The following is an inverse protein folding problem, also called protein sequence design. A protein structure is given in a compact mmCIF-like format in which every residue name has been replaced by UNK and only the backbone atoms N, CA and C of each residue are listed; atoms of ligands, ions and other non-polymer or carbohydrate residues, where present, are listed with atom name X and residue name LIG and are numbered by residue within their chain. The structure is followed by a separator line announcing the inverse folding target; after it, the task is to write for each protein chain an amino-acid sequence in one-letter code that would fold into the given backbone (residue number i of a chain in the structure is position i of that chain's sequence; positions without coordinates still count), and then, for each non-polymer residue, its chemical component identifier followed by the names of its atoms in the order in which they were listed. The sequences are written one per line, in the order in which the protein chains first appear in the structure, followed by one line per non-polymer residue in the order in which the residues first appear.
data_IF_459974832154
#
_entry.id   IF_459974832154
#
_cell.length_a   1.000
_cell.length_b   1.000
_cell.length_c   1.000
_cell.angle_alpha   90.00
_cell.angle_beta   90.00
_cell.angle_gamma   90.00
#
_symmetry.space_group_name_H-M   'P 1'
#
loop_
_entity.id
_entity.type
_entity.pdbx_description
1 polymer ?
#
# COMPACT_ATOMS: atom_id res chain seq x y z
N UNK A 1 -9.86 23.47 -35.13
CA UNK A 1 -9.31 22.80 -33.85
C UNK A 1 -6.66 22.81 -34.93
N UNK A 2 -6.59 23.59 -33.96
CA UNK A 2 -4.85 23.78 -33.85
C UNK A 2 -4.48 22.09 -34.37
N UNK A 3 -3.42 21.85 -34.80
CA UNK A 3 -2.61 20.17 -34.78
C UNK A 3 -1.92 20.15 -33.53
N UNK A 4 -2.02 18.67 -32.53
CA UNK A 4 -1.39 18.61 -31.74
C UNK A 4 0.32 18.69 -31.53
N UNK A 5 0.66 18.31 -33.26
CA UNK A 5 2.33 18.69 -33.46
C UNK A 5 2.50 20.15 -33.15
N UNK A 6 1.64 21.21 -33.89
CA UNK A 6 2.20 22.96 -33.89
C UNK A 6 1.73 22.99 -32.32
N UNK A 7 0.88 22.56 -31.63
CA UNK A 7 0.84 23.23 -30.61
C UNK A 7 1.99 22.42 -29.33
N UNK A 8 2.26 21.28 -29.54
CA UNK A 8 3.62 20.77 -29.01
C UNK A 8 4.71 20.87 -29.33
N UNK A 9 5.40 21.83 -30.32
CA UNK A 9 6.64 22.39 -30.91
C UNK A 9 6.22 23.59 -30.27
N UNK A 10 4.94 24.20 -30.18
CA UNK A 10 5.32 25.79 -29.86
C UNK A 10 5.64 25.72 -27.98
N UNK A 11 4.80 24.50 -27.38
CA UNK A 11 5.14 25.03 -26.08
C UNK A 11 6.22 23.80 -25.31
N UNK A 12 6.72 23.00 -25.83
CA UNK A 12 8.64 22.55 -26.29
C UNK A 12 9.47 22.78 -24.88
N UNK A 13 9.44 23.97 -25.84
CA UNK A 13 10.70 24.92 -25.20
C UNK A 13 10.10 25.69 -23.85
N UNK A 14 9.11 26.13 -23.09
CA UNK A 14 8.44 26.67 -21.88
C UNK A 14 8.52 25.16 -21.02
N UNK A 15 8.23 24.08 -21.47
CA UNK A 15 8.02 22.86 -21.08
C UNK A 15 8.92 22.70 -20.31
N UNK A 16 10.35 22.39 -21.32
CA UNK A 16 11.47 22.27 -21.00
C UNK A 16 12.35 22.70 -20.56
N UNK A 17 12.27 24.30 -20.11
CA UNK A 17 12.94 24.97 -19.57
C UNK A 17 13.03 25.07 -17.67
N UNK A 18 13.75 24.82 -17.51
CA UNK A 18 14.14 24.93 -16.13
C UNK A 18 14.27 26.29 -15.08
N UNK A 19 14.89 27.34 -16.23
CA UNK A 19 14.30 28.05 -15.57
C UNK A 19 12.93 28.49 -15.09
N UNK A 20 11.77 28.37 -16.23
CA UNK A 20 10.54 28.53 -15.94
C UNK A 20 9.60 27.71 -15.03
N UNK A 21 9.77 28.34 -13.71
CA UNK A 21 9.07 27.66 -12.54
C UNK A 21 7.19 26.99 -13.02
N UNK A 22 7.04 25.65 -12.73
CA UNK A 22 5.90 25.21 -12.99
C UNK A 22 4.99 25.03 -11.91
N UNK A 23 3.72 25.16 -11.90
CA UNK A 23 3.01 24.83 -10.86
C UNK A 23 1.59 23.65 -11.66
N UNK A 24 1.28 22.73 -10.91
CA UNK A 24 0.34 21.78 -11.10
C UNK A 24 -0.36 21.14 -10.14
N UNK A 25 -1.54 20.63 -10.75
CA UNK A 25 -2.21 19.23 -9.82
C UNK A 25 -1.54 18.07 -10.41
N UNK A 26 -0.57 17.11 -9.62
CA UNK A 26 -0.53 15.82 -9.76
C UNK A 26 0.71 15.74 -11.04
N UNK A 27 1.36 16.63 -11.13
CA UNK A 27 2.22 16.61 -12.41
C UNK A 27 2.89 15.58 -12.71
N UNK A 28 3.68 15.01 -11.45
CA UNK A 28 3.97 13.27 -12.78
C UNK A 28 2.82 12.78 -13.64
N UNK A 29 1.68 12.72 -13.78
CA UNK A 29 1.05 12.29 -14.15
C UNK A 29 0.98 12.96 -15.83
N UNK A 30 1.03 14.38 -15.84
CA UNK A 30 1.24 15.24 -16.82
C UNK A 30 2.95 15.22 -17.73
N UNK A 31 4.11 14.90 -16.75
CA UNK A 31 5.22 14.45 -17.08
C UNK A 31 5.56 13.29 -18.05
N UNK A 32 3.98 12.26 -17.16
CA UNK A 32 4.11 10.79 -17.67
C UNK A 32 3.49 10.99 -19.39
N UNK A 33 2.46 11.75 -19.53
CA UNK A 33 1.97 11.94 -20.77
C UNK A 33 3.27 12.80 -21.93
N UNK A 34 3.26 13.84 -21.19
CA UNK A 34 4.17 14.32 -22.12
C UNK A 34 5.58 13.91 -22.57
N UNK A 35 6.01 13.10 -22.00
CA UNK A 35 6.96 11.35 -21.90
C UNK A 35 6.78 11.10 -23.35
N UNK A 36 6.00 10.93 -23.82
CA UNK A 36 4.98 9.74 -24.89
C UNK A 36 5.21 10.53 -26.21
N UNK A 37 5.35 11.99 -26.56
CA UNK A 37 5.77 12.68 -27.26
C UNK A 37 7.03 13.45 -27.21
N UNK A 38 7.91 12.80 -26.33
CA UNK A 38 9.60 13.64 -26.38
C UNK A 38 9.58 14.64 -25.62
N UNK A 39 8.63 14.81 -25.26
CA UNK A 39 8.51 16.47 -24.06
C UNK A 39 9.31 15.68 -22.69
N UNK A 40 10.59 16.19 -22.39
CA UNK A 40 10.69 16.32 -20.56
C UNK A 40 10.35 17.51 -19.51
N UNK A 41 9.34 17.42 -18.85
CA UNK A 41 8.97 18.48 -17.95
C UNK A 41 10.05 18.83 -17.13
N UNK A 42 10.38 19.85 -16.98
CA UNK A 42 11.77 20.47 -16.28
C UNK A 42 10.85 21.55 -15.17
N UNK A 43 11.63 22.13 -14.62
CA UNK A 43 11.25 23.10 -13.47
C UNK A 43 10.00 23.31 -12.72
N UNK A 44 9.55 21.72 -12.69
CA UNK A 44 8.19 21.71 -11.84
C UNK A 44 8.67 22.49 -10.69
N UNK A 45 8.25 23.25 -9.85
CA UNK A 45 8.76 24.09 -9.04
C UNK A 45 7.31 23.75 -7.47
N UNK A 46 6.05 23.56 -8.22
CA UNK A 46 4.87 23.24 -7.01
C UNK A 46 3.86 21.94 -7.76
N UNK A 47 3.64 21.60 -6.48
CA UNK A 47 2.82 20.48 -7.12
C UNK A 47 1.52 20.29 -6.20
N UNK A 48 0.01 21.17 -6.27
CA UNK A 48 -1.21 21.46 -5.31
C UNK A 48 -1.10 19.74 -4.71
N UNK A 49 -1.63 19.02 -4.86
CA UNK A 49 -1.41 17.98 -4.47
C UNK A 49 -0.41 17.04 -3.61
N UNK A 50 0.63 17.26 -3.45
CA UNK A 50 1.62 17.49 -2.91
C UNK A 50 1.60 18.32 -1.83
N UNK A 51 1.56 19.80 -2.09
CA UNK A 51 1.31 20.43 -1.39
C UNK A 51 0.60 20.44 0.15
N UNK A 52 -0.99 20.18 -0.49
CA UNK A 52 -1.85 19.18 0.36
C UNK A 52 -1.78 18.14 1.26
N UNK A 53 -1.08 16.91 0.57
CA UNK A 53 -0.43 15.93 1.38
C UNK A 53 0.33 16.26 2.47
N UNK A 54 1.47 17.02 2.08
CA UNK A 54 2.85 17.28 2.96
C UNK A 54 1.86 18.37 4.22
N UNK A 55 0.95 19.05 4.14
CA UNK A 55 0.46 19.91 5.01
C UNK A 55 -0.51 19.15 5.69
N UNK A 56 -1.54 18.08 5.46
CA UNK A 56 -2.53 17.16 6.11
C UNK A 56 -2.74 15.86 5.16
N UNK A 57 -2.21 14.97 5.53
CA UNK A 57 -2.22 13.62 4.89
C UNK A 57 -3.99 12.79 4.60
N UNK A 58 -4.39 13.55 5.85
CA UNK A 58 -5.86 12.74 6.45
C UNK A 58 -7.28 12.98 5.71
N UNK A 59 -7.24 14.50 5.79
CA UNK A 59 -8.72 14.63 6.10
C UNK A 59 -9.09 15.04 4.07
N UNK A 60 -8.74 14.57 3.51
CA UNK A 60 -8.93 14.55 1.64
C UNK A 60 -8.29 13.80 0.53
N UNK A 61 -9.06 13.05 -0.14
CA UNK A 61 -8.64 12.46 -1.07
C UNK A 61 -7.26 13.25 -1.52
N UNK A 62 -7.00 14.88 -1.61
CA UNK A 62 -5.84 15.69 -2.47
C UNK A 62 -6.20 15.43 -4.02
N UNK A 63 -7.38 15.69 -4.71
CA UNK A 63 -8.10 15.48 -5.52
C UNK A 63 -8.32 16.90 -5.95
N UNK A 64 -7.85 17.73 -7.24
CA UNK A 64 -8.49 18.76 -7.00
C UNK A 64 -9.58 19.44 -7.13
N UNK A 65 -10.98 18.68 -7.34
CA UNK A 65 -12.24 18.92 -6.80
C UNK A 65 -12.18 18.67 -4.98
N UNK A 66 -11.28 17.79 -4.44
CA UNK A 66 -11.39 17.99 -3.04
C UNK A 66 -10.63 18.91 -2.45
N UNK A 67 -9.70 19.37 -2.76
CA UNK A 67 -8.93 20.72 -2.65
C UNK A 67 -9.60 21.85 -2.85
N UNK A 68 -10.07 21.89 -3.99
CA UNK A 68 -10.81 22.97 -4.13
C UNK A 68 -12.41 23.18 -3.02
N UNK A 69 -13.51 22.50 -2.68
CA UNK A 69 -14.35 22.65 -1.99
C UNK A 69 -13.20 23.12 -0.45
N UNK A 70 -12.65 22.38 -0.59
CA UNK A 70 -11.99 21.98 1.12
C UNK A 70 -11.07 23.76 1.41
N UNK A 71 -10.70 24.36 0.17
CA UNK A 71 -9.80 25.67 0.38
C UNK A 71 -10.53 27.00 -0.27
N UNK A 72 -10.95 26.71 -1.15
CA UNK A 72 -11.39 27.58 -1.96
C UNK A 72 -13.05 27.67 -2.10
N UNK A 73 -13.90 26.79 -1.24
CA UNK A 73 -15.21 26.96 -1.46
C UNK A 73 -16.05 27.02 -2.61
N UNK A 74 -15.27 26.41 -3.74
CA UNK A 74 -15.70 26.15 -5.25
C UNK A 74 -15.99 25.10 -5.15
N UNK A 75 -16.80 24.73 -6.03
CA UNK A 75 -17.50 23.62 -6.52
C UNK A 75 -16.97 23.40 -8.15
N UNK A 76 -15.70 22.48 -8.23
CA UNK A 76 -15.50 22.42 -9.80
C UNK A 76 -16.44 21.62 -10.45
N UNK A 77 -16.39 22.11 -11.92
CA UNK A 77 -17.13 21.25 -12.99
C UNK A 77 -16.82 19.54 -13.04
N UNK A 78 -16.93 18.49 -12.30
CA UNK A 78 -16.65 17.15 -12.56
C UNK A 78 -16.40 16.54 -14.31
N UNK A 79 -15.79 16.19 -14.80
CA UNK A 79 -15.77 15.26 -15.66
C UNK A 79 -16.85 14.30 -16.17
N UNK A 80 -17.56 14.24 -15.54
CA UNK A 80 -18.56 13.10 -15.81
C UNK A 80 -19.79 14.22 -16.09
N UNK A 81 -20.10 15.30 -15.58
CA UNK A 81 -20.40 16.09 -16.21
C UNK A 81 -20.55 17.05 -17.83
N UNK A 82 -19.55 17.02 -18.12
CA UNK A 82 -19.15 17.40 -19.61
C UNK A 82 -18.92 16.07 -20.57
N UNK A 83 -18.64 14.54 -19.91
CA UNK A 83 -18.31 13.92 -20.84
C UNK A 83 -19.60 12.29 -20.42
N UNK A 84 -20.31 12.69 -19.66
CA UNK A 84 -21.17 11.54 -19.05
C UNK A 84 -20.65 10.50 -18.00
N UNK A 85 -21.19 9.09 -18.40
CA UNK A 85 -20.69 8.42 -17.59
C UNK A 85 -20.92 6.80 -17.87
N UNK A 86 -19.78 5.69 -17.08
CA UNK A 86 -20.26 4.46 -17.86
C UNK A 86 -19.93 4.66 -18.68
N UNK A 87 -20.33 3.32 -19.69
CA UNK A 87 -19.81 2.55 -21.14
C UNK A 87 -19.78 3.78 -22.21
N UNK A 88 -20.75 4.51 -22.44
CA UNK A 88 -20.89 5.49 -23.32
C UNK A 88 -20.66 6.95 -22.68
N UNK A 89 -19.36 7.03 -21.72
CA UNK A 89 -18.55 8.27 -21.31
C UNK A 89 -18.04 8.61 -23.03
N UNK A 90 -18.22 9.90 -23.13
CA UNK A 90 -17.43 10.36 -23.54
C UNK A 90 -15.19 10.44 -23.24
N UNK A 91 -14.93 10.59 -24.70
CA UNK A 91 -13.51 10.81 -24.22
C UNK A 91 -12.85 12.16 -24.57
N UNK A 92 -12.04 12.92 -23.77
CA UNK A 92 -11.53 14.60 -23.86
C UNK A 92 -12.13 15.27 -25.34
N UNK A 93 -11.56 14.46 -26.21
CA UNK A 93 -11.80 14.86 -27.33
C UNK A 93 -13.26 14.50 -28.12
N UNK A 94 -13.97 14.16 -27.81
CA UNK A 94 -15.16 14.03 -28.46
C UNK A 94 -16.06 14.59 -27.28
N UNK A 95 -15.54 15.38 -27.07
CA UNK A 95 -16.71 17.05 -26.28
C UNK A 95 -16.48 17.84 -26.90
N UNK A 96 -17.55 18.80 -26.45
CA UNK A 96 -17.65 20.17 -27.32
C UNK A 96 -16.60 21.01 -26.81
N UNK A 97 -16.17 21.51 -28.06
CA UNK A 97 -15.11 22.73 -27.91
C UNK A 97 -15.05 23.52 -26.81
N UNK A 98 -15.97 24.23 -26.62
CA UNK A 98 -16.26 25.46 -25.73
C UNK A 98 -16.39 24.64 -24.32
N UNK A 99 -17.18 24.15 -24.20
CA UNK A 99 -17.13 23.09 -22.95
C UNK A 99 -15.64 22.54 -22.65
N UNK A 100 -14.88 22.25 -23.60
CA UNK A 100 -13.96 21.07 -23.14
C UNK A 100 -12.66 22.56 -23.04
N UNK A 101 -13.00 23.42 -23.35
CA UNK A 101 -12.34 24.76 -23.14
C UNK A 101 -12.57 25.22 -21.98
N UNK A 102 -13.69 25.27 -21.48
CA UNK A 102 -13.57 26.25 -20.29
C UNK A 102 -13.77 25.21 -19.29
N UNK A 103 -13.63 23.74 -19.58
CA UNK A 103 -12.87 22.82 -18.34
C UNK A 103 -11.56 23.01 -18.15
N UNK A 104 -10.92 22.97 -19.07
CA UNK A 104 -9.98 22.99 -18.99
C UNK A 104 -8.55 24.25 -18.60
N UNK A 105 -9.54 25.46 -19.01
CA UNK A 105 -9.39 27.03 -18.42
C UNK A 105 -9.60 26.84 -16.59
N UNK A 106 -10.50 26.40 -16.16
CA UNK A 106 -10.99 26.28 -15.02
C UNK A 106 -9.90 25.30 -13.84
N UNK A 107 -9.63 24.04 -14.79
CA UNK A 107 -8.35 23.29 -14.35
C UNK A 107 -7.40 24.14 -13.79
N UNK A 108 -6.88 24.91 -14.88
CA UNK A 108 -5.42 25.97 -14.19
C UNK A 108 -5.47 26.53 -13.44
N UNK A 109 -6.89 27.54 -13.54
CA UNK A 109 -7.39 28.53 -13.02
C UNK A 109 -7.47 28.22 -11.25
N UNK A 110 -8.12 27.19 -11.09
CA UNK A 110 -8.24 26.68 -9.60
C UNK A 110 -6.52 25.77 -8.91
N UNK A 111 -6.14 25.35 -9.80
CA UNK A 111 -4.72 24.78 -9.50
C UNK A 111 -3.84 26.23 -8.93
N UNK A 112 -3.88 26.78 -10.08
CA UNK A 112 -3.28 28.57 -9.36
C UNK A 112 -3.50 28.49 -7.92
N UNK A 113 -5.19 29.07 -7.79
CA UNK A 113 -5.85 29.32 -6.49
C UNK A 113 -5.11 28.32 -5.69
N UNK A 114 -5.60 27.53 -5.63
CA UNK A 114 -5.13 25.93 -4.62
C UNK A 114 -3.19 26.44 -3.98
N UNK A 115 -2.89 26.49 -4.97
CA UNK A 115 -0.95 26.61 -5.13
C UNK A 115 -1.24 27.97 -3.74
N UNK A 116 -1.75 29.13 -4.24
CA UNK A 116 -1.58 30.46 -3.42
C UNK A 116 -2.29 30.19 -2.32
N UNK A 117 -3.39 29.30 -2.07
CA UNK A 117 -4.22 29.20 -0.42
C UNK A 117 -3.64 28.11 0.18
N UNK A 118 -2.85 26.99 -0.13
CA UNK A 118 -2.16 25.92 0.43
C UNK A 118 -0.88 26.40 0.70
N UNK A 119 0.20 26.84 -0.19
CA UNK A 119 1.45 26.45 -0.17
C UNK A 119 1.92 28.02 1.04
N UNK A 120 1.38 28.92 1.41
CA UNK A 120 1.49 30.04 2.29
C UNK A 120 1.08 28.90 3.75
N UNK A 121 0.10 28.48 4.16
CA UNK A 121 0.41 27.52 5.42
C UNK A 121 1.37 26.40 5.48
N UNK A 122 2.07 25.83 4.64
CA UNK A 122 3.11 25.16 4.13
C UNK A 122 4.17 25.68 4.43
N UNK A 123 4.46 26.79 4.37
CA UNK A 123 5.36 27.83 4.75
C UNK A 123 5.53 28.55 6.36
N UNK A 124 4.44 27.87 6.96
CA UNK A 124 4.32 27.91 8.84
C UNK A 124 4.72 26.80 9.58
N UNK A 125 5.34 25.88 8.62
CA UNK A 125 6.06 25.09 9.28
C UNK A 125 7.30 24.46 8.35
N UNK A 126 8.67 24.88 9.16
CA UNK A 126 9.79 24.80 8.38
C UNK A 126 9.77 23.35 7.81
N UNK A 127 9.24 22.17 8.69
CA UNK A 127 9.46 20.69 8.72
C UNK A 127 8.94 19.88 7.57
N UNK A 128 7.57 21.03 7.73
CA UNK A 128 6.38 20.34 6.86
C UNK A 128 6.91 20.64 5.52
N UNK A 129 7.58 21.91 5.41
CA UNK A 129 8.18 22.88 3.77
C UNK A 129 9.54 22.02 3.42
N UNK A 130 10.15 21.46 4.80
CA UNK A 130 11.27 20.13 3.86
C UNK A 130 10.74 19.43 3.49
N UNK A 131 9.65 18.37 4.49
CA UNK A 131 9.38 17.13 3.77
C UNK A 131 8.64 17.26 2.48
N UNK A 132 8.27 18.76 1.77
CA UNK A 132 8.11 18.81 0.73
C UNK A 132 9.12 19.36 -0.34
N UNK A 133 9.77 20.12 -0.30
CA UNK A 133 11.12 20.49 -0.77
C UNK A 133 11.93 19.15 -0.96
N UNK A 134 12.44 18.80 -0.27
CA UNK A 134 13.48 18.07 0.32
C UNK A 134 13.37 16.40 -0.61
N UNK A 135 11.98 16.18 -0.37
CA UNK A 135 11.44 14.59 -0.07
C UNK A 135 10.64 14.41 -1.32
N UNK A 136 9.05 14.91 -0.89
CA UNK A 136 8.41 14.45 -1.65
C UNK A 136 8.45 15.25 -3.24
N UNK A 137 8.80 16.40 -3.53
CA UNK A 137 8.67 17.23 -4.54
C UNK A 137 9.84 16.29 -5.73
N UNK A 138 10.80 16.00 -4.76
CA UNK A 138 11.88 15.62 -5.80
C UNK A 138 12.13 13.91 -5.94
N UNK A 139 11.10 13.55 -5.42
CA UNK A 139 10.68 12.02 -5.91
C UNK A 139 10.18 11.64 -6.73
N UNK A 140 8.84 12.86 -7.46
CA UNK A 140 8.42 12.95 -8.48
C UNK A 140 8.77 12.68 -9.85
N UNK A 141 9.50 12.94 -10.27
CA UNK A 141 10.60 12.82 -11.52
C UNK A 141 11.27 11.31 -11.23
N UNK A 142 11.52 11.25 -10.03
CA UNK A 142 12.22 9.56 -9.99
C UNK A 142 11.31 8.60 -10.41
N UNK A 143 9.78 9.01 -9.32
CA UNK A 143 8.86 8.02 -9.72
C UNK A 143 8.23 8.12 -11.03
N UNK A 144 8.12 9.24 -11.72
CA UNK A 144 8.05 9.37 -13.12
C UNK A 144 8.85 8.41 -13.75
N UNK A 145 9.98 8.29 -14.19
CA UNK A 145 10.94 7.66 -14.49
C UNK A 145 11.10 6.31 -14.43
N UNK A 146 10.32 5.53 -13.10
CA UNK A 146 10.38 4.01 -12.88
C UNK A 146 8.67 3.48 -13.49
N UNK A 147 8.03 4.54 -13.45
CA UNK A 147 7.08 4.41 -14.21
C UNK A 147 7.07 3.75 -15.93
N UNK A 148 7.43 4.80 -16.41
CA UNK A 148 8.67 5.50 -17.87
C UNK A 148 8.74 4.55 -18.44
N UNK A 149 9.58 3.45 -17.73
CA UNK A 149 10.84 2.45 -17.76
C UNK A 149 9.89 1.22 -17.80
N UNK A 150 9.18 0.78 -16.40
CA UNK A 150 8.10 -0.38 -16.48
C UNK A 150 9.05 -1.74 -16.12
N UNK A 151 8.62 -2.68 -15.74
CA UNK A 151 9.48 -4.11 -15.65
C UNK A 151 9.07 -5.12 -16.90
N UNK A 152 9.90 -5.71 -16.80
CA UNK A 152 9.59 -6.91 -17.91
C UNK A 152 9.19 -8.10 -16.79
N UNK A 153 8.47 -8.58 -17.90
CA UNK A 153 7.94 -10.09 -17.12
C UNK A 153 7.62 -11.43 -18.39
N UNK A 154 8.04 -12.62 -17.87
CA UNK A 154 7.86 -13.70 -18.56
C UNK A 154 6.65 -14.30 -19.09
N UNK A 155 5.69 -13.54 -20.11
CA UNK A 155 4.51 -14.16 -20.30
C UNK A 155 4.24 -15.87 -20.15
N UNK A 156 5.32 -16.40 -21.22
CA UNK A 156 4.93 -17.66 -21.05
C UNK A 156 4.97 -18.99 -19.62
N UNK A 157 6.39 -18.38 -19.06
CA UNK A 157 6.03 -18.71 -17.60
C UNK A 157 4.96 -18.39 -16.79
N UNK A 158 4.15 -17.18 -17.02
CA UNK A 158 2.36 -16.88 -16.34
C UNK A 158 1.97 -17.56 -16.53
N UNK A 159 1.33 -17.83 -18.27
CA UNK A 159 0.47 -19.08 -18.76
C UNK A 159 0.98 -20.44 -17.98
N UNK A 160 2.05 -20.96 -18.13
CA UNK A 160 2.52 -22.49 -17.53
C UNK A 160 2.01 -22.20 -16.13
N UNK A 161 2.22 -21.31 -15.38
CA UNK A 161 1.41 -21.34 -14.26
C UNK A 161 0.19 -20.97 -14.43
N UNK A 162 -0.41 -20.38 -14.91
CA UNK A 162 -2.41 -20.21 -15.19
C UNK A 162 -2.34 -21.59 -15.42
N UNK A 163 -2.02 -22.74 -16.00
CA UNK A 163 -2.40 -23.87 -16.66
C UNK A 163 -2.45 -24.58 -15.30
N UNK A 164 -1.32 -24.64 -14.51
CA UNK A 164 -1.16 -25.81 -13.89
C UNK A 164 -2.29 -25.24 -12.31
N UNK A 165 -2.24 -23.69 -11.68
CA UNK A 165 -3.11 -23.67 -10.92
C UNK A 165 -4.19 -23.71 -11.41
N UNK A 166 -5.11 -23.40 -12.59
CA UNK A 166 -6.21 -23.94 -13.11
C UNK A 166 -6.57 -25.17 -13.00
N UNK A 167 -5.53 -26.15 -13.17
CA UNK A 167 -6.10 -27.78 -12.62
C UNK A 167 -6.14 -28.01 -11.14
N UNK A 168 -5.35 -27.62 -10.64
CA UNK A 168 -4.99 -27.60 -8.76
C UNK A 168 -6.81 -27.36 -8.06
N UNK A 169 -6.82 -25.97 -9.37
CA UNK A 169 -8.60 -25.42 -8.84
C UNK A 169 -9.85 -25.92 -9.24
N UNK A 170 -9.18 -26.88 -10.32
CA UNK A 170 -10.28 -28.35 -10.57
C UNK A 170 -10.70 -28.96 -9.75
N UNK A 171 -9.34 -29.73 -9.09
CA UNK A 171 -9.33 -30.78 -8.02
C UNK A 171 -9.72 -30.35 -6.96
N UNK A 172 -9.28 -29.51 -6.88
CA UNK A 172 -9.82 -28.64 -5.00
C UNK A 172 -11.51 -28.35 -5.26
N UNK A 173 -11.98 -27.62 -6.24
CA UNK A 173 -13.57 -28.21 -6.50
C UNK A 173 -14.24 -29.77 -6.30
N UNK A 174 -13.48 -30.36 -6.96
CA UNK A 174 -14.22 -31.72 -6.70
C UNK A 174 -13.81 -32.26 -5.31
N UNK A 175 -12.65 -32.14 -4.79
CA UNK A 175 -12.72 -32.30 -3.32
C UNK A 175 -13.48 -31.88 -2.64
N UNK A 176 -13.90 -30.67 -2.34
CA UNK A 176 -14.99 -29.39 -2.02
C UNK A 176 -15.86 -30.12 -1.78
N UNK A 177 -16.79 -30.41 -3.29
CA UNK A 177 -17.96 -31.26 -3.81
C UNK A 177 -18.28 -32.48 -2.95
N UNK A 178 -17.51 -33.22 -2.78
CA UNK A 178 -17.38 -34.89 -2.53
C UNK A 178 -17.11 -34.38 -0.65
N UNK A 179 -16.82 -33.70 -0.29
CA UNK A 179 -16.71 -33.59 1.21
C UNK A 179 -18.26 -32.54 1.55
N UNK A 180 -18.72 -31.58 0.48
CA UNK A 180 -19.60 -31.51 1.04
C UNK A 180 -21.42 -31.99 0.51
N UNK A 181 -21.17 -33.06 -0.30
CA UNK A 181 -22.04 -34.34 -0.49
C UNK A 181 -22.60 -33.51 -2.12
N UNK A 182 -22.61 -32.21 -2.08
CA UNK A 182 -23.45 -32.00 -3.58
C UNK A 182 -21.69 -30.32 -4.16
N UNK A 183 -22.27 -30.41 -5.31
CA UNK A 183 -21.59 -28.93 -5.94
C UNK A 183 -22.49 -27.80 -5.27
N UNK A 184 -21.50 -27.11 -5.39
CA UNK A 184 -21.84 -25.23 -5.17
C UNK A 184 -20.86 -24.72 -5.42
N UNK A 185 -20.67 -23.54 -5.10
CA UNK A 185 -19.88 -22.35 -6.10
C UNK A 185 -18.82 -21.86 -4.74
N UNK A 186 -17.30 -22.39 -4.59
CA UNK A 186 -16.50 -22.29 -3.49
C UNK A 186 -16.41 -20.21 -3.58
N UNK A 187 -16.56 -19.77 -4.77
CA UNK A 187 -16.53 -18.25 -4.50
C UNK A 187 -17.49 -17.56 -3.93
N UNK A 188 -18.82 -18.32 -3.78
CA UNK A 188 -19.91 -17.73 -3.43
C UNK A 188 -20.11 -17.59 -1.57
N UNK A 189 -19.85 -16.69 -1.23
CA UNK A 189 -19.91 -16.44 0.24
C UNK A 189 -21.19 -16.95 0.96
N UNK A 190 -22.79 -17.07 0.24
CA UNK A 190 -24.21 -17.18 0.08
C UNK A 190 -24.16 -19.16 1.03
N UNK A 191 -23.65 -19.69 -0.36
CA UNK A 191 -23.19 -20.91 -0.76
C UNK A 191 -22.35 -21.52 0.45
N UNK A 192 -21.54 -21.07 0.98
CA UNK A 192 -20.44 -21.42 1.71
C UNK A 192 -20.88 -21.30 3.16
N UNK A 193 -21.94 -20.23 3.51
CA UNK A 193 -22.57 -20.02 4.88
C UNK A 193 -23.97 -20.89 4.97
N UNK A 194 -24.27 -21.49 3.84
CA UNK A 194 -25.40 -22.39 3.92
C UNK A 194 -24.66 -24.18 3.78
N UNK A 195 -23.42 -24.12 3.33
CA UNK A 195 -23.06 -25.53 3.30
C UNK A 195 -21.88 -25.81 4.82
N UNK A 196 -21.31 -24.63 5.03
CA UNK A 196 -20.54 -24.66 6.63
C UNK A 196 -21.36 -25.04 7.78
N UNK A 197 -22.38 -24.08 7.62
CA UNK A 197 -22.82 -23.97 8.83
C UNK A 197 -24.64 -24.16 8.80
N UNK A 198 -24.96 -25.12 7.80
CA UNK A 198 -26.29 -25.51 7.77
C UNK A 198 -26.02 -27.03 7.40
N UNK A 199 -25.45 -27.35 6.54
CA UNK A 199 -25.39 -28.78 6.24
C UNK A 199 -24.70 -29.39 7.46
N UNK A 200 -22.90 -28.88 7.22
CA UNK A 200 -22.07 -29.80 7.89
C UNK A 200 -22.11 -29.22 9.34
N UNK A 201 -23.10 -28.25 10.08
CA UNK A 201 -23.43 -27.70 11.11
C UNK A 201 -22.25 -27.28 11.86
N UNK A 202 -21.18 -26.83 11.41
CA UNK A 202 -19.82 -26.05 11.92
C UNK A 202 -20.23 -25.08 12.40
N UNK A 203 -19.70 -25.29 14.58
CA UNK A 203 -20.07 -23.66 14.75
C UNK A 203 -20.12 -22.28 14.02
N UNK A 204 -20.43 -21.48 14.05
CA UNK A 204 -20.16 -19.94 14.40
C UNK A 204 -19.87 -19.52 14.96
N UNK A 205 -18.26 -19.47 14.53
CA UNK A 205 -17.21 -18.97 15.14
C UNK A 205 -17.83 -17.15 15.09
N UNK A 206 -17.58 -16.32 14.26
CA UNK A 206 -17.76 -14.82 13.94
C UNK A 206 -19.50 -14.67 12.98
N UNK A 207 -19.54 -13.78 13.37
CA UNK A 207 -21.09 -13.20 12.60
C UNK A 207 -20.66 -11.19 11.70
N UNK A 208 -21.04 -11.56 10.62
CA UNK A 208 -20.40 -10.34 9.94
C UNK A 208 -21.33 -9.01 10.72
N UNK A 209 -21.12 -7.28 10.13
CA UNK A 209 -22.31 -6.21 10.64
C UNK A 209 -23.81 -6.92 10.87
N UNK A 210 -24.00 -7.50 9.85
CA UNK A 210 -25.60 -7.63 9.28
C UNK A 210 -25.85 -9.02 10.15
N UNK A 211 -25.24 -9.48 10.84
CA UNK A 211 -25.73 -10.98 11.53
C UNK A 211 -25.38 -12.21 10.88
N UNK A 212 -25.28 -12.02 9.82
CA UNK A 212 -24.99 -13.85 8.65
C UNK A 212 -23.81 -14.15 9.43
N UNK A 213 -23.30 -15.49 9.56
CA UNK A 213 -22.48 -16.25 9.81
C UNK A 213 -21.20 -15.79 9.08
N UNK A 214 -19.89 -15.41 9.44
CA UNK A 214 -18.99 -14.90 8.99
C UNK A 214 -17.84 -15.98 8.00
N UNK A 215 -17.58 -16.09 6.95
CA UNK A 215 -16.67 -16.64 5.57
C UNK A 215 -15.56 -16.11 5.68
N UNK A 216 -15.13 -14.93 6.49
CA UNK A 216 -13.68 -14.50 6.18
C UNK A 216 -12.42 -15.14 6.63
N UNK A 217 -11.72 -14.92 5.82
CA UNK A 217 -10.25 -15.57 5.70
C UNK A 217 -10.35 -15.92 7.00
N UNK A 218 -9.63 -15.65 8.07
CA UNK A 218 -9.44 -15.58 9.70
C UNK A 218 -10.67 -16.33 10.48
N UNK A 219 -11.86 -16.18 9.87
CA UNK A 219 -12.83 -17.42 10.39
C UNK A 219 -12.01 -18.46 9.75
N UNK A 220 -12.21 -18.95 8.80
CA UNK A 220 -12.14 -20.37 7.65
C UNK A 220 -10.78 -21.08 8.41
N UNK A 221 -9.67 -19.90 8.35
CA UNK A 221 -8.16 -20.74 9.05
C UNK A 221 -8.53 -21.12 9.96
N UNK A 222 -9.48 -20.51 11.29
CA UNK A 222 -9.54 -21.23 12.54
C UNK A 222 -10.09 -22.26 11.96
N UNK A 223 -11.04 -22.39 11.15
CA UNK A 223 -12.15 -23.79 11.60
C UNK A 223 -11.32 -24.71 10.36
N UNK A 224 -9.99 -24.21 9.53
CA UNK A 224 -9.43 -25.32 9.41
C UNK A 224 -8.27 -25.88 10.18
N UNK A 225 -8.34 -25.44 11.08
CA UNK A 225 -7.98 -26.32 12.42
C UNK A 225 -8.61 -27.83 12.85
N UNK A 226 -9.74 -28.11 12.47
CA UNK A 226 -10.94 -28.85 12.98
C UNK A 226 -11.19 -29.36 11.85
N UNK A 227 -11.36 -28.96 10.90
CA UNK A 227 -12.48 -29.18 9.50
C UNK A 227 -12.07 -29.43 8.23
N UNK A 228 -12.19 -30.13 7.52
CA UNK A 228 -11.58 -30.66 6.25
C UNK A 228 -11.27 -29.45 5.34
N UNK A 229 -13.20 -29.01 5.03
CA UNK A 229 -13.75 -28.65 3.73
C UNK A 229 -12.75 -26.59 4.09
N UNK A 230 -13.07 -26.08 5.30
CA UNK A 230 -12.42 -24.86 4.86
C UNK A 230 -11.06 -24.81 4.87
N UNK A 231 -9.74 -25.91 5.05
CA UNK A 231 -9.13 -25.94 4.31
C UNK A 231 -8.64 -25.88 2.84
N UNK A 232 -9.51 -26.83 2.44
CA UNK A 232 -10.16 -26.73 1.48
C UNK A 232 -9.85 -25.42 0.52
N UNK A 233 -11.61 -24.91 1.19
CA UNK A 233 -11.75 -23.43 0.56
C UNK A 233 -10.76 -22.24 0.96
N UNK A 234 -9.87 -22.57 1.37
CA UNK A 234 -8.65 -21.09 1.75
C UNK A 234 -7.88 -21.50 0.60
N UNK A 235 -7.17 -22.81 0.52
CA UNK A 235 -6.30 -23.36 -1.03
C UNK A 235 -7.01 -22.71 -1.87
N UNK A 236 -8.09 -22.85 -2.50
CA UNK A 236 -8.92 -22.43 -3.65
C UNK A 236 -8.86 -21.11 -3.91
N UNK A 237 -9.51 -20.32 -2.49
CA UNK A 237 -9.56 -19.08 -2.76
C UNK A 237 -7.78 -18.51 -2.73
N UNK A 238 -6.85 -18.88 -2.26
CA UNK A 238 -5.54 -18.46 -2.49
C UNK A 238 -4.80 -18.88 -3.79
N UNK A 239 -4.95 -19.68 -4.67
CA UNK A 239 -5.21 -19.90 -5.56
C UNK A 239 -5.97 -18.94 -7.05
N UNK A 240 -6.96 -19.16 -6.90
CA UNK A 240 -7.74 -18.32 -7.52
C UNK A 240 -7.69 -16.87 -7.79
N UNK A 241 -7.47 -16.23 -6.22
CA UNK A 241 -6.30 -14.88 -6.85
C UNK A 241 -5.43 -14.91 -7.29
N UNK A 242 -4.04 -15.79 -6.97
CA UNK A 242 -3.23 -15.64 -7.39
C UNK A 242 -3.35 -15.35 -9.02
N UNK A 243 -4.59 -16.63 -9.67
CA UNK A 243 -4.66 -16.78 -11.29
C UNK A 243 -5.36 -15.56 -11.60
N UNK A 244 -6.36 -15.09 -11.26
CA UNK A 244 -6.96 -14.21 -11.38
C UNK A 244 -6.12 -13.04 -11.03
N UNK A 245 -5.67 -12.37 -10.27
CA UNK A 245 -4.55 -11.13 -9.97
C UNK A 245 -3.22 -11.19 -10.66
N UNK A 246 -2.46 -12.39 -10.92
CA UNK A 246 -1.52 -12.10 -11.81
C UNK A 246 -1.27 -12.59 -13.11
N UNK A 247 -1.53 -14.43 -13.28
CA UNK A 247 -0.98 -15.15 -13.99
C UNK A 247 -2.05 -14.51 -15.20
N UNK A 248 -3.21 -14.65 -15.21
CA UNK A 248 -3.97 -14.44 -16.31
C UNK A 248 -4.03 -12.51 -16.90
N UNK A 249 -4.05 -11.50 -15.87
CA UNK A 249 -3.86 -10.38 -15.96
C UNK A 249 -2.68 -9.88 -16.23
N UNK A 250 -1.45 -9.70 -15.51
CA UNK A 250 -0.36 -9.31 -15.57
C UNK A 250 -0.01 -9.35 -17.22
N UNK A 251 0.08 -10.10 -18.03
CA UNK A 251 0.22 -10.30 -19.56
C UNK A 251 -0.29 -9.59 -20.12
N UNK A 252 -1.98 -9.58 -19.79
CA UNK A 252 -2.87 -8.33 -20.52
C UNK A 252 -2.37 -6.87 -20.63
N UNK A 253 -1.42 -6.45 -19.31
CA UNK A 253 -0.71 -5.57 -19.03
C UNK A 253 0.31 -5.16 -19.66
N UNK A 254 0.58 -5.81 -20.73
CA UNK A 254 1.98 -5.41 -21.29
C UNK A 254 1.51 -4.68 -22.63
N UNK A 255 2.87 -3.49 -22.25
CA UNK A 255 2.44 -2.43 -23.67
C UNK A 255 3.38 -2.81 -24.65
N UNK A 256 2.39 -2.66 -25.79
CA UNK A 256 3.41 -3.72 -26.85
C UNK A 256 4.08 -2.42 -27.98
N UNK A 257 4.55 -1.46 -27.26
CA UNK A 257 5.31 -0.69 -27.32
C UNK A 257 6.98 -0.05 -27.07
N UNK A 258 6.48 -1.10 -25.83
CA UNK A 258 7.85 -1.35 -24.35
C UNK A 258 8.19 -2.66 -24.11
N UNK A 259 7.38 -3.75 -24.72
CA UNK A 259 7.28 -4.84 -24.41
C UNK A 259 7.51 -5.43 -22.54
N UNK A 260 6.87 -4.29 -21.77
CA UNK A 260 6.56 -3.98 -20.43
C UNK A 260 5.30 -3.65 -20.01
N UNK A 261 5.41 -3.98 -18.44
CA UNK A 261 4.44 -3.58 -17.34
C UNK A 261 4.99 -2.26 -17.27
N UNK A 262 3.48 -1.47 -17.20
CA UNK A 262 3.75 -0.40 -16.22
C UNK A 262 2.97 0.02 -15.58
N UNK A 263 3.19 0.21 -14.10
CA UNK A 263 2.31 0.72 -12.63
C UNK A 263 2.47 2.12 -12.57
N UNK A 264 1.45 2.76 -11.59
CA UNK A 264 1.29 3.98 -10.95
C UNK A 264 1.08 3.76 -9.61
N UNK A 265 2.88 4.77 -9.35
CA UNK A 265 2.67 5.10 -7.89
C UNK A 265 2.17 6.03 -7.59
N UNK A 266 1.76 6.27 -6.59
CA UNK A 266 1.05 7.46 -5.49
C UNK A 266 1.55 7.84 -4.21
N UNK A 267 1.80 8.96 -4.14
CA UNK A 267 2.39 9.89 -2.90
C UNK A 267 1.50 10.03 -2.23
N UNK A 268 0.44 10.28 -2.72
CA UNK A 268 -0.38 11.07 -1.44
C UNK A 268 -1.86 10.41 -1.20
N UNK A 269 -1.06 8.83 -1.08
CA UNK A 269 -2.82 7.87 -0.55
C UNK A 269 -2.48 7.37 0.98
N UNK A 270 -0.94 7.12 1.02
CA UNK A 270 -0.67 6.40 2.02
C UNK A 270 -0.76 7.48 2.89
N UNK A 271 -1.30 7.46 4.57
CA UNK A 271 -1.58 8.97 5.50
C UNK A 271 0.00 8.91 6.13
N UNK A 272 0.56 7.85 5.90
CA UNK A 272 1.89 7.64 6.38
C UNK A 272 3.62 8.09 5.71
N UNK A 273 3.35 8.50 4.54
CA UNK A 273 4.14 8.67 3.68
C UNK A 273 4.62 7.70 2.95
N UNK A 274 4.02 6.13 3.16
CA UNK A 274 4.04 5.41 2.07
C UNK A 274 3.68 5.09 0.77
N UNK A 275 4.52 4.83 -0.73
CA UNK A 275 3.83 4.80 -1.41
C UNK A 275 2.51 3.81 -1.65
N UNK A 276 1.70 4.22 -2.65
CA UNK A 276 0.73 2.95 -2.77
C UNK A 276 1.52 2.68 -4.30
N UNK A 277 0.92 1.73 -4.96
CA UNK A 277 1.27 0.59 -6.68
C UNK A 277 -0.08 0.49 -7.17
N UNK A 278 -0.83 1.08 -8.17
CA UNK A 278 -1.90 0.27 -8.82
C UNK A 278 -1.64 0.29 -10.69
N UNK A 279 -2.54 -0.83 -10.94
CA UNK A 279 -2.20 -0.94 -12.58
C UNK A 279 -1.19 -1.44 -13.36
N UNK A 280 -0.68 -2.76 -12.80
CA UNK A 280 -1.01 -3.18 -11.68
C UNK A 280 -0.56 -3.17 -10.17
N UNK A 281 -0.65 -3.55 -9.05
CA UNK A 281 -0.30 -3.38 -7.61
C UNK A 281 0.91 -3.93 -7.65
N UNK A 282 2.28 -3.91 -7.82
CA UNK A 282 3.64 -4.15 -7.93
C UNK A 282 4.05 -4.75 -6.08
N UNK A 283 3.32 -4.26 -5.32
CA UNK A 283 3.46 -4.01 -4.27
C UNK A 283 3.07 -5.54 -3.17
N UNK A 284 2.57 -5.84 -4.00
CA UNK A 284 1.79 -6.68 -3.22
C UNK A 284 2.28 -8.24 -3.92
N UNK A 285 2.80 -8.15 -5.10
CA UNK A 285 3.57 -9.59 -5.52
C UNK A 285 4.08 -10.49 -4.13
N UNK A 286 3.08 -11.83 -4.02
CA UNK A 286 3.04 -12.87 -3.24
C UNK A 286 4.88 -13.60 -3.02
N UNK A 287 5.30 -13.81 -1.61
CA UNK A 287 6.02 -14.35 -1.45
C UNK A 287 5.92 -16.00 -0.29
N UNK A 288 5.06 -15.38 0.34
CA UNK A 288 5.34 -16.64 0.91
C UNK A 288 4.55 -18.19 0.40
N UNK A 289 4.05 -17.96 -0.23
CA UNK A 289 3.16 -19.79 -0.89
C UNK A 289 4.50 -20.08 -1.58
N UNK A 290 4.68 -21.50 -2.16
CA UNK A 290 5.56 -21.61 -2.92
C UNK A 290 4.77 -21.09 -4.23
N UNK A 291 3.40 -21.03 -5.02
CA UNK A 291 2.87 -20.87 -6.32
C UNK A 291 3.12 -18.88 -5.98
N UNK A 292 3.17 -18.32 -4.94
CA UNK A 292 3.36 -16.80 -5.12
C UNK A 292 4.91 -16.54 -5.45
N UNK A 293 5.79 -17.41 -4.88
CA UNK A 293 7.20 -17.31 -5.37
C UNK A 293 7.73 -17.30 -6.50
N UNK A 294 6.44 -18.41 -7.14
CA UNK A 294 6.78 -19.00 -8.89
C UNK A 294 6.38 -17.83 -9.78
N UNK A 295 5.31 -17.11 -9.32
CA UNK A 295 5.03 -15.71 -10.25
C UNK A 295 6.12 -14.42 -9.68
N UNK A 296 6.81 -14.17 -8.69
CA UNK A 296 7.83 -13.35 -8.60
C UNK A 296 9.14 -14.08 -9.57
N UNK A 297 8.78 -15.36 -10.06
CA UNK A 297 10.56 -15.29 -11.12
C UNK A 297 9.79 -15.13 -12.78
N UNK A 298 8.84 -14.91 -12.74
CA UNK A 298 8.45 -14.46 -13.80
C UNK A 298 8.37 -12.99 -14.37
N UNK A 299 9.27 -12.05 -12.81
CA UNK A 299 9.47 -10.47 -13.35
C UNK A 299 11.05 -11.18 -13.30
N UNK A 300 11.42 -10.71 -14.36
CA UNK A 300 13.15 -11.07 -15.30
C UNK A 300 13.86 -9.67 -15.82
N UNK A 301 15.06 -10.12 -15.72
CA UNK A 301 15.52 -8.51 -16.23
C UNK A 301 16.00 -8.86 -17.65
N UNK A 302 16.37 -8.06 -18.65
CA UNK A 302 16.93 -8.25 -19.88
C UNK A 302 17.67 -8.60 -20.53
N UNK A 303 18.24 -9.51 -21.38
CA UNK A 303 19.68 -9.98 -21.57
C UNK A 303 20.60 -9.04 -20.85
N UNK A 304 21.64 -9.36 -20.78
CA UNK A 304 22.71 -9.13 -19.76
C UNK A 304 22.19 -7.66 -18.75
N UNK A 305 21.47 -7.79 -18.44
CA UNK A 305 21.02 -7.12 -16.83
C UNK A 305 20.81 -8.45 -15.69
N UNK A 306 21.03 -7.51 -14.39
CA UNK A 306 20.31 -8.47 -13.32
C UNK A 306 19.24 -7.54 -12.67
N UNK A 307 18.54 -8.09 -11.98
CA UNK A 307 17.62 -8.06 -11.10
C UNK A 307 18.33 -7.42 -9.62
N UNK A 308 18.58 -6.87 -9.01
CA UNK A 308 18.91 -6.01 -7.85
C UNK A 308 18.34 -6.23 -7.05
N UNK A 309 18.14 -6.45 -5.93
CA UNK A 309 17.22 -5.97 -4.75
C UNK A 309 18.24 -5.73 -3.56
N UNK A 310 17.63 -5.03 -2.90
CA UNK A 310 18.36 -4.26 -1.72
C UNK A 310 17.33 -3.82 -0.41
N UNK A 311 17.47 -4.29 0.41
CA UNK A 311 16.54 -4.08 1.79
C UNK A 311 17.28 -3.81 2.98
N UNK A 312 16.78 -2.78 3.34
CA UNK A 312 17.30 -1.97 4.81
C UNK A 312 16.96 -3.25 6.12
N UNK A 313 18.09 -3.49 6.34
CA UNK A 313 18.01 -4.36 7.20
C UNK A 313 17.80 -4.05 8.80
N UNK A 314 16.60 -4.83 9.08
CA UNK A 314 15.90 -4.58 10.64
C UNK A 314 15.31 -3.06 10.47
N UNK A 315 15.26 -2.17 9.55
CA UNK A 315 15.08 -0.61 9.51
C UNK A 315 13.97 -0.11 10.77
N UNK A 316 13.25 -0.46 11.03
CA UNK A 316 12.12 -0.22 11.74
C UNK A 316 12.33 -0.22 13.03
N UNK A 317 12.79 -1.33 13.51
CA UNK A 317 13.81 -1.58 15.27
C UNK A 317 14.81 -0.69 15.13
N UNK A 318 15.66 -0.19 13.93
CA UNK A 318 16.54 0.44 14.17
C UNK A 318 16.23 2.13 14.41
N UNK A 319 15.27 2.76 13.66
CA UNK A 319 14.34 3.59 14.10
C UNK A 319 13.94 3.46 14.96
N UNK A 320 13.39 2.29 15.64
CA UNK A 320 12.86 2.52 16.98
C UNK A 320 13.97 2.82 18.09
N UNK A 321 15.10 1.99 17.76
CA UNK A 321 16.30 2.11 18.86
C UNK A 321 16.97 3.77 18.96
N UNK A 322 16.94 4.75 17.74
CA UNK A 322 16.92 5.54 17.44
C UNK A 322 16.00 6.36 18.64
N UNK A 323 14.60 6.29 18.62
CA UNK A 323 13.93 7.45 18.78
C UNK A 323 13.45 7.32 19.96
N UNK A 324 13.72 5.80 20.89
CA UNK A 324 13.46 5.53 21.87
C UNK A 324 14.59 5.81 23.06
N UNK A 325 15.99 5.86 22.27
CA UNK A 325 16.84 5.80 23.10
C UNK A 325 17.64 4.72 23.62
N UNK A 326 16.53 3.46 23.51
CA UNK A 326 16.94 2.39 24.35
C UNK A 326 17.65 1.71 24.16
N UNK A 327 19.02 1.58 25.39
CA UNK A 327 20.33 1.13 25.69
C UNK A 327 20.81 -0.28 24.70
N UNK A 328 19.21 -1.39 25.23
CA UNK A 328 19.27 -2.80 24.80
C UNK A 328 19.14 -3.12 23.05
N UNK A 329 18.61 -2.09 22.53
CA UNK A 329 18.25 -1.77 21.43
C UNK A 329 20.01 -1.33 20.31
N UNK A 330 20.22 0.14 20.88
CA UNK A 330 20.96 0.53 20.48
C UNK A 330 22.17 -0.25 20.76
N UNK A 331 22.64 -0.98 21.82
CA UNK A 331 23.84 -1.56 22.16
C UNK A 331 23.88 -2.95 20.97
N UNK A 332 22.73 -3.83 20.68
CA UNK A 332 22.73 -4.55 20.43
C UNK A 332 23.24 -4.38 18.73
N UNK A 333 22.28 -3.52 18.31
CA UNK A 333 22.71 -2.78 16.61
C UNK A 333 24.06 -2.56 16.65
N UNK A 334 24.93 -1.42 17.41
CA UNK A 334 26.20 -1.14 17.72
C UNK A 334 27.39 -2.20 17.69
N UNK A 335 26.75 -3.58 18.33
CA UNK A 335 27.88 -4.73 18.24
C UNK A 335 27.32 -5.48 16.86
N UNK A 336 26.05 -5.42 16.33
CA UNK A 336 25.45 -5.84 15.58
C UNK A 336 25.21 -7.39 15.53
N UNK A 337 24.67 -7.76 16.63
CA UNK A 337 23.70 -8.71 17.02
C UNK A 337 22.37 -8.83 16.42
N UNK A 338 22.39 -10.17 16.10
CA UNK A 338 20.29 -10.59 15.44
C UNK A 338 19.46 -10.26 16.44
N UNK A 339 18.79 -8.75 16.61
CA UNK A 339 17.45 -8.30 17.72
C UNK A 339 16.97 -9.77 17.78
N UNK A 340 16.29 -10.21 16.75
CA UNK A 340 15.34 -11.23 16.97
C UNK A 340 15.58 -12.35 17.62
N UNK A 341 16.95 -12.62 17.35
CA UNK A 341 17.32 -13.96 18.13
C UNK A 341 17.99 -13.62 19.90
N UNK A 342 18.06 -12.30 19.73
CA UNK A 342 18.68 -11.59 21.15
C UNK A 342 17.11 -11.94 22.11
N UNK A 343 16.28 -11.01 21.11
CA UNK A 343 14.99 -11.47 22.15
C UNK A 343 14.60 -12.50 22.15
N UNK A 344 14.44 -13.42 21.40
CA UNK A 344 14.32 -15.03 21.26
C UNK A 344 14.53 -15.79 22.38
N UNK A 345 15.76 -15.68 22.73
CA UNK A 345 17.06 -16.04 23.48
C UNK A 345 16.10 -15.66 25.37
N UNK A 346 15.92 -14.18 25.41
CA UNK A 346 15.35 -14.08 26.36
C UNK A 346 13.89 -14.29 27.21
N UNK A 347 13.11 -14.02 25.71
CA UNK A 347 11.44 -14.98 25.41
C UNK A 347 11.64 -15.77 26.23
N UNK A 348 12.21 -17.06 25.47
CA UNK A 348 12.19 -18.11 25.96
C UNK A 348 12.96 -19.05 26.98
N UNK A 349 14.08 -18.24 27.55
CA UNK A 349 15.11 -18.78 28.44
C UNK A 349 16.36 -19.57 27.78
N UNK A 350 16.47 -19.72 26.84
CA UNK A 350 17.70 -20.42 25.78
C UNK A 350 19.13 -19.18 25.46
N UNK A 351 19.94 -19.81 25.03
CA UNK A 351 21.19 -19.03 24.78
C UNK A 351 21.05 -18.60 23.14
N UNK A 352 21.55 -17.22 23.11
CA UNK A 352 21.00 -17.04 21.46
C UNK A 352 22.16 -18.21 20.42
N UNK A 353 22.74 -18.85 20.34
CA UNK A 353 23.40 -20.10 20.16
C UNK A 353 22.40 -20.98 19.89
N UNK A 354 21.51 -21.60 20.85
CA UNK A 354 20.44 -22.44 21.07
C UNK A 354 18.63 -22.02 20.57
N UNK A 355 18.66 -20.86 20.17
CA UNK A 355 17.40 -20.32 19.35
C UNK A 355 17.59 -21.21 17.81
N UNK A 356 16.05 -21.75 17.94
CA UNK A 356 15.81 -22.07 16.71
C UNK A 356 15.04 -21.45 15.68
N UNK A 357 15.05 -21.70 14.98
CA UNK A 357 14.35 -21.03 13.45
C UNK A 357 12.98 -20.75 13.87
N UNK A 358 12.07 -21.32 14.20
CA UNK A 358 11.41 -20.93 15.26
C UNK A 358 10.74 -20.07 15.97
N UNK A 359 11.72 -20.24 17.11
CA UNK A 359 11.60 -19.42 18.21
C UNK A 359 12.28 -17.79 17.83
N UNK A 360 13.24 -18.03 16.67
CA UNK A 360 13.74 -16.59 15.81
C UNK A 360 12.28 -15.94 14.81
N UNK A 361 11.69 -16.60 14.34
CA UNK A 361 10.04 -16.31 13.54
C UNK A 361 9.13 -15.58 14.34
N UNK A 362 9.16 -16.39 16.34
CA UNK A 362 8.22 -15.93 17.04
C UNK A 362 8.64 -14.44 17.57
N UNK A 363 10.09 -14.27 17.99
CA UNK A 363 10.25 -13.57 18.12
C UNK A 363 10.43 -11.85 17.63
N UNK A 364 10.52 -12.21 15.95
CA UNK A 364 10.30 -11.39 15.38
C UNK A 364 8.60 -10.78 15.43
N UNK A 365 7.81 -11.97 14.92
CA UNK A 365 6.60 -11.25 15.22
C UNK A 365 6.45 -10.95 16.17
N UNK A 366 6.81 -11.08 17.70
CA UNK A 366 6.93 -9.94 18.58
C UNK A 366 7.17 -8.92 18.92
N UNK A 367 8.72 -8.49 18.15
CA UNK A 367 8.99 -7.21 18.18
C UNK A 367 8.64 -6.24 17.38
N UNK A 368 7.80 -6.56 15.90
CA UNK A 368 7.14 -5.98 15.11
C UNK A 368 5.81 -5.99 15.73
N UNK A 369 5.01 -6.83 16.14
CA UNK A 369 3.58 -6.67 16.72
C UNK A 369 3.54 -5.54 17.89
N UNK A 370 4.81 -5.50 18.87
CA UNK A 370 4.73 -4.80 19.72
C UNK A 370 5.16 -3.21 20.01
N UNK A 371 5.90 -2.97 18.52
CA UNK A 371 6.16 -1.71 18.13
C UNK A 371 4.92 -1.07 17.38
N UNK A 372 4.26 -2.01 16.70
CA UNK A 372 3.02 -1.75 16.27
C UNK A 372 1.27 -1.32 17.01
N UNK A 373 1.77 -1.75 18.58
CA UNK A 373 0.92 -1.37 19.62
C UNK A 373 0.19 -3.10 19.67
N UNK A 374 0.52 -4.02 19.28
CA UNK A 374 -0.61 -5.34 19.37
C UNK A 374 -0.83 -5.65 20.56
N UNK A 375 -2.14 -6.00 20.85
CA UNK A 375 -2.67 -6.22 22.21
C UNK A 375 -2.02 -8.23 22.55
N UNK A 376 -2.09 -8.47 23.99
CA UNK A 376 -1.37 -9.71 24.09
C UNK A 376 -2.61 -10.53 23.45
N UNK A 377 -3.60 -10.32 22.87
CA UNK A 377 -5.19 -11.43 22.14
C UNK A 377 -4.53 -11.27 20.61
N UNK A 378 -4.09 -10.36 20.17
CA UNK A 378 -3.22 -10.12 18.81
C UNK A 378 -2.22 -11.33 18.45
N UNK A 379 -1.32 -11.14 19.85
CA UNK A 379 -0.23 -11.81 19.74
C UNK A 379 -0.12 -12.71 19.99
N UNK A 380 -1.37 -13.37 20.80
CA UNK A 380 -1.39 -14.78 21.17
C UNK A 380 -2.07 -15.49 20.01
N UNK A 381 -2.37 -14.76 19.11
CA UNK A 381 -3.23 -15.68 17.65
C UNK A 381 -2.06 -15.49 17.03
N UNK A 382 -1.52 -14.92 16.91
CA UNK A 382 -0.54 -14.24 15.82
C UNK A 382 0.93 -15.39 15.84
N UNK A 383 1.11 -15.99 17.09
CA UNK A 383 2.38 -16.55 17.55
C UNK A 383 1.88 -18.23 18.04
N UNK A 384 0.15 -18.52 18.18
CA UNK A 384 -0.54 -19.90 18.51
C UNK A 384 0.19 -20.13 19.68
N UNK A 385 -0.39 -19.02 20.94
CA UNK A 385 0.29 -19.26 22.52
C UNK A 385 -1.07 -18.48 23.13
N UNK A 386 -1.07 -18.99 24.37
CA UNK A 386 -1.91 -18.83 25.13
C UNK A 386 -1.99 -17.30 25.35
N UNK A 387 -3.44 -16.55 25.68
CA UNK A 387 -3.63 -15.25 26.38
C UNK A 387 -2.59 -15.03 27.26
N UNK A 388 -2.34 -15.58 28.25
CA UNK A 388 -1.54 -15.14 29.53
C UNK A 388 -0.30 -15.25 28.95
N UNK A 389 0.39 -16.41 28.35
CA UNK A 389 1.74 -16.64 27.86
C UNK A 389 2.53 -15.81 27.04
N UNK A 390 1.27 -15.09 25.78
CA UNK A 390 1.45 -13.68 25.13
C UNK A 390 1.71 -12.68 26.14
N UNK A 391 0.91 -12.83 26.50
CA UNK A 391 0.97 -11.03 28.29
C UNK A 391 2.27 -11.20 28.79
N UNK A 392 2.74 -12.49 29.22
CA UNK A 392 3.92 -12.84 29.79
C UNK A 392 5.52 -12.55 28.83
N UNK A 393 4.99 -12.60 27.26
CA UNK A 393 5.99 -12.35 26.58
C UNK A 393 6.50 -10.78 26.62
N UNK A 394 4.80 -10.30 26.38
CA UNK A 394 5.13 -8.68 26.02
C UNK A 394 5.61 -8.13 27.40
N UNK A 395 5.46 -8.70 28.52
CA UNK A 395 6.05 -8.12 30.12
C UNK A 395 7.81 -8.12 29.92
N UNK A 396 8.03 -9.24 29.37
CA UNK A 396 9.42 -9.45 29.40
C UNK A 396 10.19 -8.58 28.16
N UNK A 397 9.16 -8.78 27.42
CA UNK A 397 9.93 -8.15 25.70
C UNK A 397 10.44 -6.22 26.44
N UNK A 398 8.93 -5.78 27.58
CA UNK A 398 9.08 -4.06 27.52
C UNK A 398 10.16 -4.06 28.64
N UNK A 399 10.18 -4.88 30.09
CA UNK A 399 11.60 -5.46 30.71
C UNK A 399 12.50 -5.39 30.74
N UNK A 400 12.82 -5.99 29.36
CA UNK A 400 14.25 -6.18 28.24
C UNK A 400 14.31 -4.72 28.00
N UNK A 401 13.50 -3.49 26.96
CA UNK A 401 13.65 -2.47 26.24
C UNK A 401 12.26 -1.71 27.05
N UNK A 402 13.16 -1.01 27.86
CA UNK A 402 12.08 -0.23 28.92
C UNK A 402 12.30 0.97 28.15
N UNK A 403 12.95 1.71 27.50
CA UNK A 403 13.21 2.81 26.43
C UNK A 403 12.04 2.81 25.81
N UNK A 404 11.53 1.85 24.94
CA UNK A 404 10.61 1.51 23.50
C UNK A 404 9.27 2.35 24.70
N UNK A 405 9.13 1.62 25.78
CA UNK A 405 7.41 1.43 26.43
C UNK A 405 7.39 3.12 26.55
N UNK A 406 8.81 3.71 27.07
CA UNK A 406 8.31 4.98 27.65
C UNK A 406 8.45 5.67 26.42
N UNK A 407 8.79 5.26 25.25
CA UNK A 407 8.36 6.22 24.20
C UNK A 407 7.31 6.10 23.28
N UNK A 408 7.01 4.96 23.76
CA UNK A 408 5.44 4.70 22.91
C UNK A 408 4.25 5.51 23.55
N UNK A 409 4.47 5.43 25.61
CA UNK A 409 3.59 6.29 26.31
C UNK A 409 3.45 7.81 26.06
N UNK A 410 4.89 8.49 26.29
CA UNK A 410 5.44 9.56 25.77
C UNK A 410 4.63 10.49 24.56
N UNK A 411 4.45 9.18 23.64
CA UNK A 411 4.43 9.25 21.85
C UNK A 411 2.83 9.47 21.83
N UNK A 412 1.61 8.72 22.60
CA UNK A 412 0.35 8.97 22.89
C UNK A 412 0.77 9.90 23.95
N UNK A 413 0.95 10.43 24.86
CA UNK A 413 0.43 11.62 25.34
C UNK A 413 0.26 12.76 24.52
N UNK A 414 1.53 12.94 23.98
CA UNK A 414 2.19 13.90 22.98
C UNK A 414 0.52 14.14 21.82
N UNK A 415 0.47 12.80 21.11
CA UNK A 415 0.00 13.08 19.82
C UNK A 415 -1.67 13.29 20.89
N UNK A 416 -2.09 12.40 22.24
CA UNK A 416 -3.39 13.34 22.58
C UNK A 416 -3.51 14.98 22.88
N UNK A 417 -2.41 15.40 22.97
CA UNK A 417 -2.36 17.06 23.33
C UNK A 417 -2.23 17.54 22.20
N UNK A 418 -1.32 17.45 21.26
CA UNK A 418 -1.44 18.22 19.71
C UNK A 418 -2.17 17.63 18.73
N UNK A 419 -2.73 16.52 19.29
CA UNK A 419 -3.71 16.24 17.43
C UNK A 419 -2.55 15.76 16.57
N UNK A 420 -2.31 15.54 16.86
CA UNK A 420 -1.02 14.81 15.51
C UNK A 420 0.17 14.01 16.06
N UNK A 421 0.90 12.87 15.49
CA UNK A 421 2.25 12.51 15.80
C UNK A 421 3.17 13.34 14.32
N UNK A 422 4.22 12.95 15.09
CA UNK A 422 5.29 13.41 13.93
C UNK A 422 6.58 12.62 13.75
N UNK A 423 6.85 12.38 12.30
CA UNK A 423 8.32 11.53 11.82
C UNK A 423 9.57 12.50 12.38
N UNK A 424 10.45 12.00 12.39
CA UNK A 424 12.25 12.62 12.74
C UNK A 424 12.17 13.82 11.78
N UNK A 425 11.92 13.43 10.41
CA UNK A 425 12.16 14.46 9.35
C UNK A 425 11.04 15.73 9.04
N UNK A 426 9.88 15.42 10.36
CA UNK A 426 8.45 16.80 10.30
C UNK A 426 7.28 16.18 9.41
N UNK A 427 7.26 15.03 9.09
CA UNK A 427 6.30 14.46 8.21
C UNK A 427 4.76 14.32 10.05
N UNK A 428 3.60 15.00 9.59
CA UNK A 428 2.77 14.61 10.52
C UNK A 428 1.85 13.55 9.92
N UNK A 429 1.10 13.26 10.74
CA UNK A 429 0.19 11.92 10.84
C UNK A 429 -0.90 12.88 11.91
N UNK A 430 -2.36 13.58 11.54
CA UNK A 430 -3.28 14.26 12.54
C UNK A 430 -4.25 13.07 12.91
N UNK A 431 -4.62 13.11 13.71
CA UNK A 431 -5.46 12.45 14.52
C UNK A 431 -6.43 12.70 14.97
N UNK A 432 -7.74 13.35 14.30
CA UNK A 432 -8.58 13.69 14.89
C UNK A 432 -9.57 13.35 15.84
N UNK A 433 -9.33 11.88 15.48
CA UNK A 433 -10.59 10.68 16.95
C UNK A 433 -9.46 10.31 17.69
N UNK A 434 -8.70 11.16 17.97
CA UNK A 434 -7.88 10.78 19.29
C UNK A 434 -8.64 10.53 20.31
N UNK A 435 -9.01 11.35 20.83
CA UNK A 435 -10.04 11.58 21.86
C UNK A 435 -11.57 11.15 21.81
N UNK A 436 -11.82 10.66 20.62
CA UNK A 436 -12.94 9.55 20.64
C UNK A 436 -13.26 8.50 21.53
N UNK A 437 -14.25 8.66 22.27
CA UNK A 437 -15.08 7.52 23.21
C UNK A 437 -14.44 5.65 22.89
N UNK A 438 -15.26 6.35 21.26
CA UNK A 438 -15.48 4.41 20.60
C UNK A 438 -14.34 4.80 19.71
N UNK A 439 -13.51 3.66 19.94
CA UNK A 439 -12.36 3.34 19.28
C UNK A 439 -12.82 1.96 18.07
#
# INVERSE_FOLDING_TARGET
QLSRDFVLSALKPLLEDKSLAKVGQHLKYDANVLSHYGITLEGVAFDTMLESYCLNSVPTRHNMDALADKYLGYKTVKFEEIAGKGAKQLTFNQIDLEKAGHYAAEDADITLRLHQAIYPKLEKSSKQLSVYQDIELPLMPVLSRMEQGGVLIDSDMLAEQSQVIGTRLAELEVEAHNIAGKSFNLSSPKQLQEILFEELKIPVIKKTPKGAPSTAEEVLQEMALDYPLPKVILEHRGLSKLKSTYTDKLPLLIQPKTDRVHTSYHQAVAATGRLSSTDPNLQNIPIRSEEGRKIRHAFIAPEHYKIVAIDYSQIELRIMAHLSNDKGLVSAFSEGKDVHSATAAEIFGVTVDEVTSDQRRSAKAINFGLIYGMSAFGLAKQIGVGRNQAQAYMDKYFERYPGVLSYMEETRETASEQGYVETLFGRRLYLPDIKARNQ
#
